data_IF_926822405937
#
_entry.id   IF_926822405937
#
_cell.length_a   1.000
_cell.length_b   1.000
_cell.length_c   1.000
_cell.angle_alpha   90.00
_cell.angle_beta   90.00
_cell.angle_gamma   90.00
#
_symmetry.space_group_name_H-M   'P 1'
#
loop_
_entity.id
_entity.type
_entity.pdbx_description
1 polymer ?
#
# COMPACT_ATOMS: atom_id res chain seq x y z
N UNK A 1 5.56 -41.31 26.04
CA UNK A 1 6.60 -40.66 25.73
C UNK A 1 5.98 -39.84 24.22
N UNK A 2 5.29 -38.72 24.81
CA UNK A 2 4.22 -37.93 23.49
C UNK A 2 4.96 -37.21 22.64
N UNK A 3 4.95 -37.64 21.42
CA UNK A 3 5.73 -36.46 20.31
C UNK A 3 4.63 -35.35 20.26
N UNK A 4 5.39 -34.18 20.92
CA UNK A 4 5.24 -32.76 20.46
C UNK A 4 5.75 -32.18 18.80
N UNK A 5 4.21 -32.40 18.05
CA UNK A 5 4.44 -31.38 16.98
C UNK A 5 4.76 -29.87 17.14
N UNK A 6 5.79 -29.84 16.97
CA UNK A 6 6.23 -28.28 17.04
C UNK A 6 5.46 -27.81 15.76
N UNK A 7 3.97 -26.64 16.17
CA UNK A 7 3.37 -25.89 15.56
C UNK A 7 4.57 -24.90 14.91
N UNK A 8 4.91 -25.10 13.68
CA UNK A 8 5.80 -23.94 12.90
C UNK A 8 4.81 -22.68 12.33
N UNK A 9 4.82 -21.91 13.18
CA UNK A 9 4.29 -20.81 13.16
C UNK A 9 4.41 -19.83 11.64
N UNK A 10 4.11 -20.04 10.55
CA UNK A 10 4.22 -19.50 9.24
C UNK A 10 4.46 -18.19 9.71
N UNK A 11 5.16 -16.98 9.59
CA UNK A 11 5.40 -15.93 9.17
C UNK A 11 4.13 -15.90 8.35
N UNK A 12 3.34 -15.20 8.02
CA UNK A 12 2.61 -14.83 6.64
C UNK A 12 3.15 -13.49 6.62
N UNK A 13 4.22 -13.41 6.09
CA UNK A 13 4.49 -11.96 5.47
C UNK A 13 3.05 -11.48 4.81
N UNK A 14 2.59 -10.19 5.80
CA UNK A 14 1.59 -9.39 5.48
C UNK A 14 2.26 -8.28 4.42
N UNK A 15 2.31 -8.93 2.97
CA UNK A 15 2.54 -8.02 2.16
C UNK A 15 1.12 -6.88 2.29
N UNK A 16 2.23 -5.82 2.38
CA UNK A 16 1.66 -4.45 2.09
C UNK A 16 1.19 -4.20 0.64
N UNK A 17 0.36 -4.14 0.36
CA UNK A 17 -0.40 -3.64 -0.78
C UNK A 17 -0.07 -2.35 -1.26
N UNK A 18 1.80 -2.24 -1.00
CA UNK A 18 1.90 -0.70 -1.24
C UNK A 18 1.88 -0.94 -3.05
N UNK A 19 0.72 -0.57 -3.44
CA UNK A 19 0.49 0.25 -5.00
C UNK A 19 1.46 0.71 -4.64
N UNK A 20 2.78 1.05 -5.22
CA UNK A 20 3.53 1.97 -5.45
C UNK A 20 3.32 2.28 -7.15
N UNK A 21 2.58 2.94 -7.40
CA UNK A 21 2.53 4.03 -9.03
C UNK A 21 3.99 4.46 -8.68
N UNK A 22 4.96 4.56 -9.62
CA UNK A 22 6.25 5.40 -9.79
C UNK A 22 5.98 6.39 -10.21
N UNK A 23 6.21 7.81 -10.04
CA UNK A 23 6.29 9.00 -11.13
C UNK A 23 7.95 8.78 -11.59
N UNK A 24 7.45 8.32 -12.95
CA UNK A 24 8.37 9.38 -13.91
C UNK A 24 7.84 10.10 -14.85
N UNK A 25 8.31 11.48 -14.34
CA UNK A 25 8.29 12.75 -15.35
C UNK A 25 9.12 12.97 -16.40
N UNK A 26 7.86 12.29 -17.70
CA UNK A 26 8.05 12.90 -18.86
C UNK A 26 6.47 12.75 -19.21
N UNK A 27 6.33 13.95 -20.09
CA UNK A 27 5.01 14.14 -20.33
C UNK A 27 4.91 13.35 -21.70
N UNK A 28 4.34 12.13 -22.00
CA UNK A 28 4.04 11.70 -22.80
C UNK A 28 3.00 11.36 -22.86
N UNK A 29 1.72 11.94 -23.76
CA UNK A 29 1.14 12.40 -23.88
C UNK A 29 0.04 10.91 -23.91
N UNK A 30 -0.97 10.25 -22.98
CA UNK A 30 -1.28 8.82 -22.97
C UNK A 30 -1.32 8.16 -21.80
N UNK A 31 -1.58 8.70 -20.39
CA UNK A 31 -1.97 8.56 -19.27
C UNK A 31 -3.69 7.77 -19.67
N UNK A 32 -4.00 6.86 -19.53
CA UNK A 32 -5.24 6.29 -19.59
C UNK A 32 -6.02 6.42 -18.69
N UNK A 33 -6.52 7.97 -17.85
CA UNK A 33 -7.33 7.51 -16.70
C UNK A 33 -8.19 7.15 -15.89
N UNK A 34 -9.12 6.24 -16.93
CA UNK A 34 -10.04 5.81 -16.63
C UNK A 34 -10.26 3.97 -16.85
N UNK A 35 -9.65 2.90 -16.73
CA UNK A 35 -9.59 1.33 -16.07
C UNK A 35 -10.04 0.88 -15.06
N UNK A 36 -10.18 -0.26 -15.36
CA UNK A 36 -10.04 -0.88 -14.30
C UNK A 36 -9.07 -2.42 -14.45
N UNK A 37 -9.01 -3.40 -13.48
CA UNK A 37 -8.28 -4.65 -13.23
C UNK A 37 -8.30 -5.63 -12.66
N UNK A 38 -7.49 -6.42 -13.01
CA UNK A 38 -7.26 -7.33 -11.35
C UNK A 38 -5.58 -7.05 -10.99
N UNK A 39 -5.48 -6.83 -9.78
CA UNK A 39 -3.98 -7.19 -9.04
C UNK A 39 -3.78 -8.51 -8.70
N UNK A 40 -3.27 -9.41 -8.96
CA UNK A 40 -2.69 -10.87 -8.62
C UNK A 40 -1.74 -11.14 -8.22
N UNK A 41 -1.64 -11.40 -6.92
CA UNK A 41 -0.39 -11.63 -6.28
C UNK A 41 0.08 -12.92 -6.22
N UNK A 42 1.20 -13.77 -6.59
CA UNK A 42 1.78 -14.54 -6.79
C UNK A 42 2.68 -15.12 -6.01
N UNK A 43 2.91 -16.27 -5.29
CA UNK A 43 3.92 -16.81 -4.68
C UNK A 43 5.41 -17.10 -5.23
N UNK A 44 6.44 -17.36 -4.51
CA UNK A 44 7.79 -17.18 -5.50
C UNK A 44 7.19 -18.75 -6.90
N UNK A 45 6.42 -19.61 -6.60
CA UNK A 45 6.05 -20.45 -7.11
C UNK A 45 5.32 -20.11 -8.29
N UNK A 46 4.57 -19.07 -8.39
CA UNK A 46 3.49 -18.82 -9.36
C UNK A 46 2.00 -19.05 -8.96
N UNK A 47 2.13 -19.80 -7.90
CA UNK A 47 0.57 -19.99 -7.55
C UNK A 47 0.05 -18.34 -6.98
N UNK A 48 -1.39 -18.29 -7.67
CA UNK A 48 -2.32 -17.42 -6.94
C UNK A 48 -2.42 -17.70 -5.18
N UNK A 49 -1.98 -16.52 -4.83
CA UNK A 49 -2.54 -15.83 -3.59
C UNK A 49 -3.40 -15.36 -3.12
N UNK A 50 -3.24 -14.39 -3.69
CA UNK A 50 -4.93 -13.31 -3.97
C UNK A 50 -5.06 -12.44 -5.47
N UNK A 51 -6.20 -12.17 -5.44
CA UNK A 51 -6.69 -11.02 -6.54
C UNK A 51 -7.57 -10.07 -5.81
N UNK A 52 -6.77 -9.13 -5.70
CA UNK A 52 -7.44 -7.61 -5.56
C UNK A 52 -8.28 -6.91 -7.10
N UNK A 53 -9.06 -6.41 -6.94
CA UNK A 53 -9.71 -5.37 -8.31
C UNK A 53 -9.75 -3.82 -7.46
N UNK A 54 -8.78 -3.70 -8.96
CA UNK A 54 -8.82 -2.16 -9.37
C UNK A 54 -9.49 -1.22 -9.66
N UNK A 55 -10.41 -0.01 -9.36
CA UNK A 55 -10.84 0.79 -10.38
C UNK A 55 -10.52 1.83 -10.08
N UNK A 56 -9.75 2.81 -11.64
CA UNK A 56 -9.40 4.06 -11.96
C UNK A 56 -10.55 4.89 -12.84
N UNK A 57 -10.83 6.18 -12.09
CA UNK A 57 -11.62 6.68 -13.22
C UNK A 57 -11.65 8.43 -12.55
N UNK A 58 -11.73 9.25 -13.22
CA UNK A 58 -11.82 10.86 -13.25
C UNK A 58 -10.38 11.08 -11.68
N UNK A 59 -9.53 10.20 -11.44
CA UNK A 59 -8.16 10.16 -10.36
C UNK A 59 -8.80 9.92 -9.21
N UNK A 60 -10.09 9.03 -9.22
CA UNK A 60 -10.22 8.88 -8.27
C UNK A 60 -10.12 6.84 -8.58
N UNK A 61 -9.81 6.25 -7.03
CA UNK A 61 -9.59 5.28 -7.04
C UNK A 61 -10.43 4.09 -6.18
N UNK A 62 -10.73 2.74 -6.37
CA UNK A 62 -11.04 2.49 -5.63
C UNK A 62 -10.41 0.87 -5.60
N UNK A 63 -10.30 0.20 -4.43
CA UNK A 63 -9.56 -1.57 -4.74
C UNK A 63 -10.43 -2.03 -3.71
N UNK A 64 -10.62 -3.22 -4.10
CA UNK A 64 -11.38 -4.26 -3.76
C UNK A 64 -10.66 -5.62 -3.31
N UNK A 65 -10.50 -5.91 -1.76
CA UNK A 65 -9.51 -6.59 -1.53
C UNK A 65 -10.24 -7.59 -0.89
N UNK A 66 -10.23 -8.85 -1.27
CA UNK A 66 -11.25 -10.32 -1.01
C UNK A 66 -11.16 -10.68 0.67
N UNK A 67 -11.96 -11.76 0.99
CA UNK A 67 -11.26 -11.97 2.29
C UNK A 67 -10.61 -12.96 2.22
N UNK A 68 -9.07 -12.71 3.21
CA UNK A 68 -8.09 -13.31 3.88
C UNK A 68 -8.60 -13.96 5.61
N UNK A 69 -7.55 -15.13 5.41
CA UNK A 69 -7.70 -15.96 6.63
C UNK A 69 -7.95 -15.23 7.85
N UNK A 70 -7.88 -14.36 8.14
CA UNK A 70 -7.53 -13.46 9.39
C UNK A 70 -8.71 -12.02 9.20
N UNK A 71 -9.05 -11.79 7.87
CA UNK A 71 -9.88 -10.12 7.11
C UNK A 71 -10.63 -10.75 6.44
N UNK A 72 -11.73 -9.98 7.00
CA UNK A 72 -12.82 -9.74 6.23
C UNK A 72 -12.63 -9.07 5.03
N UNK A 73 -13.25 -9.22 3.55
CA UNK A 73 -13.28 -8.61 2.26
C UNK A 73 -13.47 -6.86 2.84
N UNK A 74 -12.67 -6.12 2.43
CA UNK A 74 -12.18 -4.44 2.66
C UNK A 74 -12.69 -3.67 1.24
N UNK A 75 -12.71 -3.06 1.09
CA UNK A 75 -12.72 -1.89 0.13
C UNK A 75 -12.20 -0.73 0.36
N UNK A 76 -11.07 -0.10 -0.68
CA UNK A 76 -10.51 1.43 -0.09
C UNK A 76 -11.35 2.00 -1.58
N UNK A 77 -11.18 3.12 -0.56
CA UNK A 77 -11.65 4.19 -2.22
C UNK A 77 -10.76 5.69 -1.70
N UNK A 78 -10.66 6.27 -2.67
CA UNK A 78 -9.77 7.17 -2.49
C UNK A 78 -10.43 8.53 -3.29
N UNK A 79 -10.68 9.47 -2.97
CA UNK A 79 -11.24 10.66 -3.41
C UNK A 79 -10.43 11.77 -2.77
N UNK A 80 -9.19 12.21 -3.99
CA UNK A 80 -8.63 13.35 -3.95
C UNK A 80 -9.49 14.71 -3.99
N UNK A 81 -10.50 14.67 -4.71
CA UNK A 81 -10.95 15.84 -5.28
C UNK A 81 -12.28 16.22 -3.96
N UNK A 82 -12.04 15.32 -3.07
CA UNK A 82 -13.01 15.42 -1.91
C UNK A 82 -12.00 15.79 -0.47
N UNK A 83 -10.77 15.30 -0.57
CA UNK A 83 -9.54 15.20 0.16
C UNK A 83 -10.00 14.27 1.25
N UNK A 84 -10.52 12.80 0.65
CA UNK A 84 -10.90 11.61 1.61
C UNK A 84 -10.11 10.59 1.31
N UNK A 85 -10.15 9.53 1.81
CA UNK A 85 -10.24 8.29 1.70
C UNK A 85 -10.86 7.73 2.68
N UNK A 86 -12.13 6.78 2.61
CA UNK A 86 -12.64 5.27 2.88
C UNK A 86 -11.92 4.08 2.96
N UNK A 87 -11.78 3.47 4.34
CA UNK A 87 -11.58 2.26 4.11
C UNK A 87 -12.76 1.09 4.85
N UNK A 88 -13.66 0.71 4.13
CA UNK A 88 -14.86 -0.12 4.03
C UNK A 88 -14.44 -1.22 4.65
N UNK A 89 -15.29 -2.21 5.86
CA UNK A 89 -15.09 -2.85 6.23
C UNK A 89 -16.71 -3.32 5.74
N UNK A 90 -16.87 -4.49 4.37
CA UNK A 90 -17.79 -5.00 4.24
C UNK A 90 -18.37 -6.38 4.77
N UNK A 91 -17.84 -6.66 5.46
CA UNK A 91 -18.83 -7.67 6.79
C UNK A 91 -19.30 -6.97 8.02
N UNK A 92 -19.09 -5.71 8.51
CA UNK A 92 -19.41 -5.16 9.41
C UNK A 92 -20.23 -3.97 9.03
N UNK A 93 -20.21 -3.43 7.54
CA UNK A 93 -21.04 -2.72 7.13
C UNK A 93 -20.59 -1.48 7.61
N UNK A 94 -19.57 -0.87 8.15
CA UNK A 94 -18.72 0.03 8.49
C UNK A 94 -17.47 0.50 7.75
N UNK A 95 -17.24 2.13 7.94
CA UNK A 95 -16.55 2.55 7.07
C UNK A 95 -15.24 3.42 8.15
N UNK A 96 -14.22 3.70 8.33
CA UNK A 96 -13.25 4.26 8.35
C UNK A 96 -13.06 5.39 7.77
N UNK A 97 -13.03 6.90 7.94
CA UNK A 97 -12.77 8.34 6.98
C UNK A 97 -11.39 8.69 7.40
N UNK A 98 -10.40 8.58 6.68
CA UNK A 98 -9.59 9.63 6.95
C UNK A 98 -9.23 10.74 5.81
N UNK A 99 -8.83 12.13 6.19
CA UNK A 99 -8.81 13.06 5.85
C UNK A 99 -7.13 12.67 5.16
N UNK A 100 -7.18 13.41 3.81
CA UNK A 100 -6.01 13.60 3.12
C UNK A 100 -5.40 15.24 2.46
N UNK A 101 -4.04 15.11 3.45
CA UNK A 101 -4.12 16.40 3.55
C UNK A 101 -3.10 16.52 1.57
N UNK A 102 -2.76 17.77 1.46
CA UNK A 102 -2.30 18.20 -0.07
C UNK A 102 -0.98 17.07 -0.33
N UNK A 103 -0.27 17.28 1.15
CA UNK A 103 1.29 16.48 0.90
C UNK A 103 0.77 15.23 0.65
N UNK A 104 -0.01 14.24 1.41
CA UNK A 104 -0.19 12.62 1.05
C UNK A 104 -1.14 13.23 -0.31
N UNK A 105 -2.04 13.67 -0.79
CA UNK A 105 -2.29 13.81 -2.36
C UNK A 105 -1.18 13.87 -3.28
N UNK A 106 -0.24 14.85 -3.23
CA UNK A 106 0.95 14.76 -4.04
C UNK A 106 1.93 13.73 -3.52
N UNK A 107 2.17 13.16 -2.86
CA UNK A 107 3.06 12.11 -2.58
C UNK A 107 2.24 10.54 -3.37
N UNK A 108 0.75 10.65 -3.18
CA UNK A 108 0.11 9.58 -3.82
C UNK A 108 0.05 9.60 -5.35
N UNK A 109 0.02 11.02 -5.99
CA UNK A 109 -0.01 11.41 -7.31
C UNK A 109 1.51 10.82 -7.91
N UNK A 110 2.57 10.73 -7.12
CA UNK A 110 3.87 10.83 -7.60
C UNK A 110 4.98 9.34 -7.08
N UNK A 111 3.78 8.39 -6.61
CA UNK A 111 3.59 7.24 -6.52
C UNK A 111 4.11 6.58 -4.78
N UNK A 112 3.77 7.24 -4.11
CA UNK A 112 3.48 7.08 -2.75
C UNK A 112 2.10 5.95 -2.93
N UNK A 113 2.19 4.81 -2.81
CA UNK A 113 0.91 4.26 -2.63
C UNK A 113 -0.13 4.66 -1.40
N UNK A 114 -1.39 3.98 -1.79
CA UNK A 114 -2.49 4.75 -0.79
C UNK A 114 -2.46 3.95 0.57
N UNK A 115 -1.30 3.18 0.40
CA UNK A 115 -1.01 2.56 1.60
C UNK A 115 -0.17 2.95 2.97
N UNK A 116 -0.67 3.65 3.90
CA UNK A 116 0.05 4.55 4.67
C UNK A 116 1.31 5.01 4.63
N UNK A 117 1.70 6.18 5.37
CA UNK A 117 3.26 7.22 5.35
C UNK A 117 3.31 6.18 6.40
N UNK A 118 4.76 5.54 5.87
CA UNK A 118 5.47 4.62 7.15
C UNK A 118 6.71 5.12 6.58
N UNK A 119 6.64 6.39 7.67
CA UNK A 119 7.91 7.29 7.90
C UNK A 119 9.06 7.87 6.52
N UNK A 120 10.21 7.79 6.67
CA UNK A 120 10.97 8.52 5.70
C UNK A 120 11.15 7.02 4.87
N UNK A 121 10.96 7.38 3.07
CA UNK A 121 10.49 6.92 2.08
C UNK A 121 12.17 7.38 1.00
N UNK A 122 12.56 6.86 1.07
CA UNK A 122 13.64 6.45 0.07
C UNK A 122 13.67 5.84 -1.52
N UNK A 123 13.82 5.82 -2.60
CA UNK A 123 13.37 5.21 -3.88
C UNK A 123 14.91 5.71 -4.58
N UNK A 124 15.46 4.52 -5.07
CA UNK A 124 16.16 4.61 -6.14
C UNK A 124 15.63 3.66 -7.19
N UNK A 125 15.79 4.11 -8.40
CA UNK A 125 15.36 3.18 -9.43
C UNK A 125 17.04 3.44 -10.89
N UNK A 126 16.88 2.37 -11.04
CA UNK A 126 18.20 1.91 -12.30
C UNK A 126 17.57 0.61 -13.25
N UNK A 127 17.15 1.49 -14.33
CA UNK A 127 16.58 1.17 -15.27
C UNK A 127 17.55 -0.20 -16.18
N UNK A 128 16.74 -0.99 -16.61
CA UNK A 128 17.23 -2.43 -17.10
C UNK A 128 16.99 -3.24 -18.22
N UNK A 129 16.13 -1.98 -19.07
CA UNK A 129 15.52 -1.97 -20.84
C UNK A 129 14.13 -2.46 -20.62
N UNK A 130 13.42 -2.27 -21.64
CA UNK A 130 12.29 -2.58 -21.90
C UNK A 130 11.47 -4.15 -22.56
N UNK A 131 10.24 -4.43 -21.88
CA UNK A 131 9.91 -5.46 -22.58
C UNK A 131 8.25 -5.59 -22.66
N UNK A 132 7.60 -6.51 -23.44
CA UNK A 132 6.41 -6.76 -23.26
C UNK A 132 5.48 -7.37 -22.23
N UNK A 133 4.86 -7.03 -21.72
CA UNK A 133 3.72 -7.44 -20.55
C UNK A 133 2.54 -7.23 -21.00
N UNK A 134 1.54 -8.24 -20.94
CA UNK A 134 0.00 -8.09 -21.06
C UNK A 134 0.12 -7.81 -22.45
N UNK A 135 0.67 -7.62 -23.11
CA UNK A 135 0.70 -6.99 -24.50
C UNK A 135 1.33 -5.76 -25.05
N UNK A 136 1.37 -4.69 -23.45
CA UNK A 136 2.31 -3.51 -23.46
C UNK A 136 3.40 -3.49 -23.37
N UNK A 137 3.93 -1.98 -24.23
CA UNK A 137 5.27 -2.03 -23.65
C UNK A 137 5.47 -1.57 -22.24
N UNK A 138 6.64 -2.03 -21.62
CA UNK A 138 6.92 -1.85 -20.12
C UNK A 138 8.78 -1.10 -20.45
N UNK A 139 8.59 -0.28 -19.74
CA UNK A 139 9.98 0.09 -18.89
C UNK A 139 10.34 -0.77 -17.33
N UNK A 140 11.17 -1.75 -17.86
CA UNK A 140 11.77 -2.70 -16.86
C UNK A 140 12.72 -2.04 -16.01
N UNK A 141 12.47 -1.72 -14.91
CA UNK A 141 13.55 -0.99 -13.58
C UNK A 141 13.55 -1.77 -12.40
N UNK A 142 15.31 -2.04 -11.97
CA UNK A 142 15.33 -2.24 -10.39
C UNK A 142 14.66 -1.18 -9.99
N UNK A 143 14.22 -1.57 -8.06
CA UNK A 143 13.28 -0.52 -7.81
C UNK A 143 14.44 -1.03 -6.58
N UNK A 144 14.87 0.17 -5.32
CA UNK A 144 15.01 -0.32 -3.99
C UNK A 144 14.43 0.91 -3.23
N UNK A 145 14.08 0.29 -2.37
CA UNK A 145 12.70 1.53 -1.40
C UNK A 145 13.69 0.84 -0.69
N UNK A 146 13.79 2.20 0.18
CA UNK A 146 14.03 1.78 1.53
C UNK A 146 13.38 2.87 2.60
N UNK A 147 12.61 2.16 3.99
CA UNK A 147 12.04 2.71 4.41
C UNK A 147 12.40 2.99 5.46
N UNK A 148 12.29 3.97 6.69
CA UNK A 148 12.47 4.49 8.23
C UNK A 148 11.14 4.02 8.80
N UNK A 149 11.21 3.21 9.75
CA UNK A 149 10.23 2.63 10.69
C UNK A 149 10.58 2.65 11.87
N UNK A 150 10.14 3.28 12.99
CA UNK A 150 10.38 3.30 14.40
C UNK A 150 11.82 3.21 14.35
N UNK A 151 12.72 3.87 13.92
CA UNK A 151 13.98 4.00 14.20
C UNK A 151 15.24 2.87 13.23
N UNK A 152 14.12 1.81 12.53
CA UNK A 152 14.49 0.48 11.88
C UNK A 152 14.34 0.72 10.46
N UNK A 153 15.28 0.62 9.67
CA UNK A 153 15.65 0.93 7.88
C UNK A 153 15.21 -0.46 7.69
N UNK A 154 14.40 -0.62 6.80
CA UNK A 154 13.63 -1.62 5.88
C UNK A 154 14.16 -1.09 4.54
N UNK A 155 14.55 -2.35 4.01
CA UNK A 155 15.19 -2.17 2.32
C UNK A 155 15.04 -3.41 1.62
N UNK A 156 13.95 -2.87 0.57
CA UNK A 156 13.67 -4.26 -0.33
C UNK A 156 14.36 -3.72 -1.75
N UNK A 157 14.62 -5.09 -2.41
CA UNK A 157 14.64 -4.76 -4.03
C UNK A 157 13.59 -5.16 -5.18
N UNK A 158 13.16 -4.51 -5.89
CA UNK A 158 12.51 -5.49 -6.40
C UNK A 158 12.43 -4.93 -8.31
N UNK A 159 12.04 -6.17 -8.80
CA UNK A 159 11.77 -5.65 -10.50
C UNK A 159 10.62 -5.02 -10.78
N UNK A 160 10.63 -4.44 -11.74
CA UNK A 160 8.99 -3.54 -11.63
C UNK A 160 8.95 -3.31 -13.41
N UNK A 161 7.92 -3.48 -13.70
CA UNK A 161 7.35 -3.49 -15.34
C UNK A 161 6.67 -2.41 -15.55
N UNK A 162 6.64 -1.06 -15.67
CA UNK A 162 6.03 -0.12 -16.00
C UNK A 162 5.43 0.11 -17.59
N UNK A 163 4.22 0.02 -17.51
CA UNK A 163 3.85 0.69 -18.84
C UNK A 163 3.54 2.66 -18.88
N UNK A 164 3.60 3.43 -19.63
CA UNK A 164 3.22 4.59 -19.80
C UNK A 164 1.98 5.06 -19.65
N UNK A 165 1.15 3.70 -19.91
CA UNK A 165 -0.11 4.24 -20.08
C UNK A 165 -0.96 4.11 -18.50
N UNK A 166 -0.28 3.67 -17.73
CA UNK A 166 -1.05 2.97 -16.63
C UNK A 166 -0.55 3.78 -15.41
N UNK A 167 -1.21 3.93 -14.38
CA UNK A 167 -0.26 4.64 -12.88
C UNK A 167 0.53 3.47 -12.54
N UNK A 168 -0.33 2.35 -12.64
CA UNK A 168 0.18 1.43 -11.56
C UNK A 168 1.06 0.35 -12.66
N UNK A 169 2.39 -0.38 -11.89
CA UNK A 169 2.79 -1.29 -12.71
C UNK A 169 1.88 -2.55 -13.21
N UNK A 170 2.55 -2.76 -14.46
CA UNK A 170 1.81 -4.26 -14.72
C UNK A 170 2.51 -5.23 -14.23
N UNK A 171 3.88 -5.19 -13.63
CA UNK A 171 4.30 -6.43 -13.28
C UNK A 171 5.61 -5.58 -11.90
N UNK A 172 5.45 -6.56 -10.74
CA UNK A 172 6.58 -6.05 -9.54
C UNK A 172 6.66 -7.66 -9.37
N UNK A 173 8.08 -7.76 -9.14
CA UNK A 173 8.50 -9.29 -8.43
C UNK A 173 9.62 -9.27 -7.81
N UNK A 174 9.68 -9.13 -6.40
CA UNK A 174 10.65 -8.81 -5.56
C UNK A 174 12.20 -10.30 -5.66
N UNK A 175 13.01 -10.19 -4.51
CA UNK A 175 13.93 -10.83 -4.96
C UNK A 175 14.19 -12.42 -4.85
N UNK A 176 13.02 -12.42 -3.33
CA UNK A 176 12.31 -14.10 -3.33
C UNK A 176 11.40 -14.71 -4.05
N UNK A 177 11.30 -13.81 -5.01
CA UNK A 177 10.79 -14.50 -6.27
C UNK A 177 8.96 -14.48 -6.68
N UNK A 178 8.43 -14.27 -5.59
CA UNK A 178 7.22 -13.24 -5.10
C UNK A 178 7.10 -12.11 -6.12
N UNK A 179 5.57 -12.38 -6.92
CA UNK A 179 5.19 -11.12 -7.66
C UNK A 179 3.76 -10.58 -7.67
N UNK A 180 3.92 -9.29 -8.36
CA UNK A 180 2.10 -9.10 -8.02
C UNK A 180 2.03 -8.50 -9.84
N UNK A 181 1.24 -9.08 -10.44
CA UNK A 181 0.44 -8.77 -11.93
C UNK A 181 -0.89 -8.22 -12.28
N UNK A 182 -0.88 -6.41 -12.89
CA UNK A 182 -1.89 -6.21 -13.18
C UNK A 182 -2.86 -6.97 -14.18
N UNK A 183 -3.29 -7.57 -14.41
CA UNK A 183 -4.25 -8.62 -15.51
C UNK A 183 -5.70 -7.98 -15.64
N UNK A 184 -6.29 -8.42 -16.96
CA UNK A 184 -7.83 -8.68 -17.27
C UNK A 184 -7.72 -6.35 -17.19
N UNK A 185 -7.33 -5.85 -17.63
CA UNK A 185 -7.48 -4.35 -18.01
C UNK A 185 -7.89 -4.38 -19.09
N UNK A 186 -9.31 -3.23 -18.16
CA UNK A 186 -10.67 -3.01 -19.58
C UNK A 186 -10.60 -1.68 -19.26
N UNK A 187 -9.92 -0.68 -20.13
CA UNK A 187 -10.10 0.51 -20.95
C UNK A 187 -11.71 1.43 -20.48
N UNK A 188 -11.80 2.48 -20.05
CA UNK A 188 -12.97 3.12 -19.89
C UNK A 188 -13.44 3.49 -18.69
N UNK A 189 -14.36 4.08 -18.67
CA UNK A 189 -14.73 4.85 -17.35
C UNK A 189 -15.96 4.03 -16.48
N UNK A 190 -15.68 4.42 -15.34
CA UNK A 190 -16.24 3.01 -14.23
C UNK A 190 -17.33 4.06 -13.57
N UNK A 191 -18.04 3.30 -13.30
CA UNK A 191 -19.36 3.89 -13.00
C UNK A 191 -19.06 4.72 -11.35
N UNK A 192 -19.60 6.07 -11.47
CA UNK A 192 -19.22 6.97 -10.65
C UNK A 192 -19.78 6.49 -8.97
N UNK A 193 -20.65 5.62 -8.40
CA UNK A 193 -21.35 4.77 -7.56
C UNK A 193 -20.55 4.49 -7.05
N UNK A 194 -18.97 3.78 -7.55
CA UNK A 194 -17.88 2.45 -7.04
C UNK A 194 -17.30 3.37 -6.23
N UNK A 195 -17.09 5.32 -6.25
CA UNK A 195 -16.27 5.84 -5.73
C UNK A 195 -17.15 6.45 -4.71
N UNK A 196 -17.75 6.04 -3.86
CA UNK A 196 -18.79 6.33 -3.12
C UNK A 196 -19.20 5.40 -2.07
N UNK A 197 -18.92 5.76 -0.48
CA UNK A 197 -19.45 4.66 0.23
C UNK A 197 -20.83 4.06 0.18
N UNK A 198 -20.85 2.77 0.23
CA UNK A 198 -22.34 2.29 0.00
C UNK A 198 -23.55 2.62 0.88
N UNK A 199 -25.34 2.98 0.46
CA UNK A 199 -25.55 3.11 1.35
C UNK A 199 -26.16 2.01 2.35
N UNK A 200 -26.64 2.52 3.82
CA UNK A 200 -26.29 1.71 5.08
C UNK A 200 -25.18 1.68 5.50
N UNK A 201 -23.98 1.86 5.39
CA UNK A 201 -22.67 1.92 5.90
C UNK A 201 -22.77 3.20 7.00
N UNK A 202 -21.92 2.48 8.08
CA UNK A 202 -22.00 3.14 9.64
C UNK A 202 -20.78 3.68 9.67
N UNK A 203 -20.18 5.03 9.88
CA UNK A 203 -18.96 5.78 10.38
C UNK A 203 -18.18 4.83 11.16
N UNK A 204 -17.19 4.37 11.53
CA UNK A 204 -16.85 3.36 12.53
C UNK A 204 -15.60 4.64 12.77
N UNK A 205 -15.15 4.58 14.37
CA UNK A 205 -14.77 5.54 15.26
C UNK A 205 -12.80 4.88 14.94
N UNK A 206 -12.54 3.58 14.52
CA UNK A 206 -11.58 3.55 14.21
C UNK A 206 -10.67 2.57 12.97
N UNK A 207 -10.17 2.16 12.53
CA UNK A 207 -9.62 1.59 10.80
C UNK A 207 -9.37 0.06 11.00
N UNK A 208 -10.11 -0.29 10.45
CA UNK A 208 -10.81 -1.90 10.69
C UNK A 208 -9.25 -2.88 10.26
N UNK A 209 -9.21 -3.97 11.31
CA UNK A 209 -8.39 -5.04 11.70
C UNK A 209 -7.16 -4.28 12.13
N UNK A 210 -7.32 -3.19 13.18
CA UNK A 210 -5.63 -2.66 14.08
C UNK A 210 -6.50 -2.88 15.16
N UNK A 211 -5.59 -3.55 15.58
CA UNK A 211 -6.03 -3.50 17.68
C UNK A 211 -6.61 -1.90 17.82
N UNK A 212 -7.19 -1.43 19.06
CA UNK A 212 -7.07 0.19 19.24
C UNK A 212 -5.69 -0.43 20.44
N UNK A 213 -4.78 0.70 19.45
CA UNK A 213 -3.48 1.26 19.82
C UNK A 213 -3.65 1.80 20.84
N UNK A 214 -3.95 1.81 21.91
CA UNK A 214 -4.08 2.51 23.04
C UNK A 214 -2.97 3.32 23.18
N UNK A 215 -2.55 4.67 22.19
CA UNK A 215 -1.41 5.91 21.96
C UNK A 215 -1.78 6.61 23.69
N UNK A 216 -0.43 5.99 24.36
CA UNK A 216 -0.52 6.76 25.80
C UNK A 216 -1.01 8.38 24.89
N UNK A 217 -1.30 9.23 26.02
CA UNK A 217 -1.64 11.05 25.29
C UNK A 217 -0.18 11.40 25.04
N UNK A 218 -0.07 11.62 23.58
CA UNK A 218 1.10 12.62 23.26
C UNK A 218 1.30 13.79 23.71
N UNK A 219 2.02 14.14 24.65
CA UNK A 219 2.02 15.61 25.04
C UNK A 219 2.04 16.34 23.50
N UNK A 220 1.38 17.94 23.63
CA UNK A 220 0.95 18.72 22.71
C UNK A 220 2.46 18.79 22.49
N UNK A 221 2.72 18.53 21.05
CA UNK A 221 3.92 19.06 19.80
C UNK A 221 4.33 20.27 19.76
N UNK A 222 4.05 21.15 21.26
CA UNK A 222 4.16 22.64 20.74
C UNK A 222 5.68 23.06 21.23
N UNK A 223 6.05 22.42 22.48
CA UNK A 223 7.41 22.12 23.48
C UNK A 223 7.94 21.59 23.69
N UNK A 224 7.89 20.99 22.78
CA UNK A 224 9.30 19.78 22.48
C UNK A 224 10.69 20.71 22.35
N UNK A 225 11.54 20.64 23.20
CA UNK A 225 12.85 21.07 22.59
C UNK A 225 13.61 20.12 21.82
N UNK A 226 14.56 20.75 20.63
CA UNK A 226 14.71 20.76 19.66
C UNK A 226 15.25 18.91 19.81
N UNK A 227 14.82 18.05 18.79
CA UNK A 227 15.44 16.54 19.04
C UNK A 227 16.52 16.26 18.62
N UNK A 228 17.52 17.42 18.50
CA UNK A 228 19.15 17.57 18.12
C UNK A 228 19.91 17.05 19.20
N UNK A 229 18.86 17.40 20.60
CA UNK A 229 19.42 18.13 21.71
C UNK A 229 19.23 16.14 22.41
N UNK A 230 18.81 14.97 21.86
CA UNK A 230 18.44 13.53 22.17
C UNK A 230 19.26 12.85 21.43
N UNK A 231 20.50 13.27 20.47
CA UNK A 231 21.39 12.60 19.59
C UNK A 231 22.61 12.35 20.84
N UNK A 232 22.61 11.26 21.64
CA UNK A 232 23.74 11.43 22.75
C UNK A 232 23.34 10.95 23.64
N UNK A 233 22.04 11.02 24.35
CA UNK A 233 21.95 9.88 25.98
C UNK A 233 21.30 8.53 25.76
N UNK A 234 22.18 7.88 25.74
CA UNK A 234 22.11 6.31 25.92
C UNK A 234 20.76 5.98 27.13
N UNK A 235 19.85 5.17 26.69
CA UNK A 235 18.47 4.92 27.23
C UNK A 235 19.03 5.26 28.56
N UNK A 236 17.99 5.57 29.79
CA UNK A 236 18.24 5.50 31.01
C UNK A 236 17.99 4.09 31.89
N UNK A 237 19.17 3.95 32.71
CA UNK A 237 18.91 2.60 33.59
C UNK A 237 17.59 2.33 34.14
N UNK A 238 17.10 1.51 33.54
CA UNK A 238 15.93 0.78 33.97
C UNK A 238 14.43 0.20 33.26
N UNK A 239 14.67 0.99 31.78
CA UNK A 239 13.43 0.62 30.84
C UNK A 239 13.31 -0.95 30.32
N UNK A 240 12.78 -1.47 30.62
CA UNK A 240 12.21 -3.20 30.06
C UNK A 240 11.68 -3.13 28.68
N UNK A 241 11.96 -3.43 27.11
CA UNK A 241 10.97 -3.65 26.76
C UNK A 241 9.59 -4.81 26.75
N UNK A 242 8.60 -4.75 26.68
CA UNK A 242 7.86 -5.40 26.50
C UNK A 242 7.92 -6.72 26.08
N UNK A 243 8.32 -7.81 26.12
CA UNK A 243 8.76 -9.19 25.53
C UNK A 243 10.28 -9.74 25.84
N UNK A 244 11.12 -10.01 27.03
CA UNK A 244 11.79 -10.19 27.31
C UNK A 244 10.89 -11.26 28.57
#
# INVERSE_FOLDING_TARGET
MGRRRAARAALVAVWSLAVAVFGCSAAVAGSIKDYAGDMVSLDAAGKVESTSRLFFSGGNVRVEIPAQEDMGPMVIIVRPDRKVQWMIDVKAKTYFEQQLDEKTIADMSRGGGAAMPMGEHVVKEEPLGSEKVNGYDTRKKRVTSTSKVMGKTYTSVSTVWMADEFDVPLRERDEQGGAEEFRNIVVGAQPAALFEVPKGYARGKGMPGMPDMDMPDMPDMKNMPDMKALEGMGMPPGMKMPGQ
#
